data_IF_524405831596
#
_entry.id   IF_524405831596
#
_cell.length_a   1.000
_cell.length_b   1.000
_cell.length_c   1.000
_cell.angle_alpha   90.00
_cell.angle_beta   90.00
_cell.angle_gamma   90.00
#
_symmetry.space_group_name_H-M   'P 1'
#
loop_
_entity.id
_entity.type
_entity.pdbx_description
1 polymer ?
#
# COMPACT_ATOMS: atom_id res chain seq x y z
N UNK A 1 13.59 -5.63 2.38
CA UNK A 1 12.35 -5.20 2.87
C UNK A 1 12.28 -6.18 4.35
N UNK A 2 12.05 -7.09 4.60
CA UNK A 2 11.95 -7.28 6.44
C UNK A 2 13.56 -6.95 6.93
N UNK A 3 14.35 -6.97 6.21
CA UNK A 3 15.53 -6.30 7.25
C UNK A 3 15.40 -5.06 7.32
N UNK A 4 14.61 -4.05 6.60
CA UNK A 4 14.12 -2.81 6.62
C UNK A 4 13.17 -2.55 7.68
N UNK A 5 12.45 -3.61 8.16
CA UNK A 5 11.58 -3.29 9.47
C UNK A 5 12.10 -3.81 10.36
N UNK A 6 12.92 -4.48 10.50
CA UNK A 6 13.34 -5.54 11.58
C UNK A 6 14.61 -4.01 12.30
N UNK A 7 15.14 -3.52 11.31
CA UNK A 7 16.00 -2.73 11.76
C UNK A 7 15.59 -0.73 11.91
N UNK A 8 14.23 -1.36 11.75
CA UNK A 8 13.12 0.21 12.08
C UNK A 8 13.51 1.25 13.04
N UNK A 9 13.81 1.92 13.41
CA UNK A 9 14.51 3.08 14.62
C UNK A 9 13.25 4.00 14.69
N UNK A 10 13.12 4.43 16.52
CA UNK A 10 12.52 4.97 16.62
C UNK A 10 12.72 6.70 16.25
N UNK A 11 13.38 6.66 15.89
CA UNK A 11 14.06 8.05 14.93
C UNK A 11 13.77 8.14 13.89
N UNK A 12 13.44 6.99 12.77
CA UNK A 12 12.88 6.77 11.67
C UNK A 12 11.30 7.53 11.56
N UNK A 13 10.82 7.27 12.57
CA UNK A 13 9.68 7.33 12.75
C UNK A 13 8.94 8.61 13.01
N UNK A 14 7.70 9.57 12.10
CA UNK A 14 7.53 10.62 12.38
C UNK A 14 6.24 10.30 12.23
N UNK A 15 5.71 9.54 13.42
CA UNK A 15 4.17 9.61 13.99
C UNK A 15 3.38 10.81 14.45
N UNK A 16 3.77 11.98 14.05
CA UNK A 16 2.86 13.40 14.06
C UNK A 16 2.45 13.47 12.95
N UNK A 17 3.51 13.21 11.66
CA UNK A 17 2.91 13.39 10.33
C UNK A 17 2.47 11.71 9.68
N UNK A 18 3.00 11.02 10.22
CA UNK A 18 2.26 9.69 10.04
C UNK A 18 3.07 8.87 8.53
N UNK A 19 4.91 9.55 8.81
CA UNK A 19 5.56 8.52 7.97
C UNK A 19 6.45 7.80 8.55
N UNK A 20 7.33 7.18 7.70
CA UNK A 20 8.54 6.41 8.05
C UNK A 20 9.37 6.62 6.62
N UNK A 21 10.77 7.53 7.17
CA UNK A 21 11.64 8.49 6.90
C UNK A 21 12.82 7.80 6.88
N UNK A 22 12.96 6.53 5.71
CA UNK A 22 14.59 5.62 5.27
C UNK A 22 15.67 6.30 4.61
N UNK A 23 16.63 6.66 5.61
CA UNK A 23 17.95 7.53 4.85
C UNK A 23 18.34 6.38 3.54
N UNK A 24 18.85 7.47 2.78
CA UNK A 24 19.20 6.39 1.49
C UNK A 24 20.78 5.51 1.97
N UNK A 25 21.38 5.85 2.87
CA UNK A 25 22.49 4.00 3.41
C UNK A 25 21.44 3.15 3.75
N UNK A 26 20.27 3.06 4.15
CA UNK A 26 19.38 2.07 5.01
C UNK A 26 18.95 1.45 3.71
N UNK A 27 18.36 1.75 2.62
CA UNK A 27 18.05 1.03 1.49
C UNK A 27 18.60 0.54 0.69
N UNK A 28 18.25 -0.70 0.02
CA UNK A 28 19.28 -1.47 -0.73
C UNK A 28 19.54 -0.50 -1.95
N UNK A 29 18.49 0.49 -2.48
CA UNK A 29 18.95 1.49 -3.40
C UNK A 29 19.48 2.56 -3.56
N UNK A 30 20.23 2.66 -2.30
CA UNK A 30 21.15 4.17 -1.55
C UNK A 30 20.19 5.16 -1.92
N UNK A 31 19.19 5.22 -1.91
CA UNK A 31 17.70 6.36 -2.61
C UNK A 31 17.12 6.88 -0.96
N UNK A 32 17.14 7.93 -0.64
CA UNK A 32 15.95 7.58 0.97
C UNK A 32 14.46 8.14 0.32
N UNK A 33 14.09 7.14 1.05
CA UNK A 33 12.22 7.20 0.61
C UNK A 33 11.59 7.82 2.47
N UNK A 34 10.04 7.86 1.92
CA UNK A 34 9.29 8.20 2.75
C UNK A 34 8.09 7.20 2.69
N UNK A 35 7.78 6.73 3.52
CA UNK A 35 6.64 5.73 3.54
C UNK A 35 5.44 6.26 4.54
N UNK A 36 4.56 6.23 3.87
CA UNK A 36 3.19 6.71 4.78
C UNK A 36 2.49 5.55 5.63
N UNK A 37 2.07 5.68 7.37
CA UNK A 37 2.15 4.79 7.61
C UNK A 37 0.20 4.54 7.75
N UNK A 38 -0.45 3.69 7.64
CA UNK A 38 -1.53 3.38 7.80
C UNK A 38 -1.90 3.91 9.22
N UNK A 39 -3.41 4.54 10.00
CA UNK A 39 -3.57 5.07 11.13
C UNK A 39 -3.79 3.84 12.09
N UNK A 40 -3.98 3.11 11.40
CA UNK A 40 -4.41 2.15 13.08
C UNK A 40 -2.97 1.61 13.51
N UNK A 41 -1.86 1.67 12.08
CA UNK A 41 -0.58 0.98 12.55
C UNK A 41 -0.06 2.71 13.75
N UNK A 42 -0.11 3.51 13.45
CA UNK A 42 0.50 4.99 14.06
C UNK A 42 -0.17 4.63 15.57
N UNK A 43 -1.43 4.35 15.39
CA UNK A 43 -2.51 4.15 16.53
C UNK A 43 -1.74 3.18 17.75
N UNK A 44 -1.11 1.80 17.03
CA UNK A 44 -0.60 0.70 17.78
C UNK A 44 0.56 1.22 18.29
N UNK A 45 1.53 1.73 17.26
CA UNK A 45 3.07 2.31 17.57
C UNK A 45 2.74 3.64 19.00
N UNK A 46 1.90 4.17 18.75
CA UNK A 46 1.98 4.73 20.06
C UNK A 46 1.69 4.59 21.26
N UNK A 47 1.51 2.68 21.33
CA UNK A 47 0.58 2.39 22.79
C UNK A 47 2.31 1.43 22.77
N UNK A 48 2.97 1.02 21.89
CA UNK A 48 4.31 0.58 22.15
C UNK A 48 5.37 1.21 23.10
N UNK A 49 5.75 0.82 24.32
CA UNK A 49 7.10 0.98 24.85
C UNK A 49 8.38 2.02 23.71
N UNK A 50 8.22 3.21 24.38
CA UNK A 50 9.15 3.84 23.52
C UNK A 50 10.51 4.61 24.50
N UNK A 51 11.98 3.74 24.32
CA UNK A 51 12.82 3.71 25.01
C UNK A 51 13.68 5.36 25.27
N UNK A 52 13.69 5.83 26.28
CA UNK A 52 14.19 6.63 26.19
C UNK A 52 15.62 7.13 25.40
N UNK A 53 16.25 6.58 24.58
CA UNK A 53 17.64 6.47 24.41
C UNK A 53 16.93 6.44 22.95
N UNK A 54 16.21 6.49 22.26
CA UNK A 54 15.82 5.60 21.27
C UNK A 54 15.92 3.85 21.18
N UNK A 55 16.53 3.57 19.71
CA UNK A 55 16.42 2.67 19.55
C UNK A 55 15.69 1.42 18.80
N UNK A 56 15.56 0.63 18.45
CA UNK A 56 14.99 -0.82 17.20
C UNK A 56 13.47 -0.32 17.94
N UNK A 57 12.33 -0.19 16.92
CA UNK A 57 10.49 -0.26 17.07
C UNK A 57 10.49 -1.63 17.39
N UNK A 58 11.26 -2.67 17.05
CA UNK A 58 10.87 -4.06 17.04
C UNK A 58 11.52 -4.99 17.94
N UNK A 59 12.20 -4.25 19.03
CA UNK A 59 13.37 -4.57 19.90
C UNK A 59 14.79 -5.34 19.45
N UNK A 60 15.80 -6.20 20.27
CA UNK A 60 17.22 -6.08 19.86
C UNK A 60 17.01 -7.15 19.10
N UNK A 61 15.89 -8.39 19.05
CA UNK A 61 16.14 -9.42 18.11
C UNK A 61 15.95 -8.86 16.93
N UNK A 62 17.04 -8.55 15.73
CA UNK A 62 16.50 -8.59 14.65
C UNK A 62 16.00 -9.83 13.59
N UNK A 63 15.71 -10.97 13.92
CA UNK A 63 14.96 -12.18 13.18
C UNK A 63 13.72 -12.27 13.20
N UNK A 64 13.60 -12.09 11.82
CA UNK A 64 12.13 -12.34 11.42
C UNK A 64 11.57 -14.37 12.22
N UNK A 65 10.73 -14.17 12.97
CA UNK A 65 9.90 -15.02 13.67
C UNK A 65 9.01 -15.64 12.78
N UNK A 66 10.14 -16.51 11.93
CA UNK A 66 8.74 -17.28 11.30
C UNK A 66 7.81 -18.26 11.66
N UNK A 67 8.14 -18.43 13.06
CA UNK A 67 7.15 -19.83 13.24
C UNK A 67 5.40 -19.09 13.68
N UNK A 68 5.42 -17.51 14.08
CA UNK A 68 4.92 -16.67 14.90
C UNK A 68 4.05 -16.18 13.41
N UNK A 69 4.88 -16.26 12.77
CA UNK A 69 3.83 -15.83 11.27
C UNK A 69 2.96 -17.07 10.80
N UNK A 70 3.84 -18.30 10.63
CA UNK A 70 3.50 -19.44 9.85
C UNK A 70 1.56 -19.58 10.44
N UNK A 71 1.97 -19.71 12.23
CA UNK A 71 1.04 -19.56 13.05
C UNK A 71 0.08 -19.19 12.89
N UNK A 72 0.25 -17.47 12.11
CA UNK A 72 -0.82 -16.71 12.02
C UNK A 72 -1.36 -16.87 10.85
N UNK A 73 -0.48 -17.49 9.57
CA UNK A 73 -1.05 -17.64 8.44
C UNK A 73 -2.42 -19.08 8.29
N UNK A 74 -1.83 -19.81 9.28
CA UNK A 74 -2.53 -21.12 9.25
C UNK A 74 -3.70 -20.66 10.63
N UNK A 75 -4.03 -20.06 11.19
CA UNK A 75 -4.96 -19.57 12.25
C UNK A 75 -6.25 -18.06 11.17
N UNK A 76 -5.40 -17.60 10.41
CA UNK A 76 -6.18 -16.85 9.14
C UNK A 76 -6.70 -18.05 8.24
N UNK A 77 -6.65 -18.94 8.04
CA UNK A 77 -6.66 -20.22 7.04
C UNK A 77 -6.56 -19.96 5.71
N UNK A 78 -5.41 -19.31 5.47
CA UNK A 78 -4.90 -18.79 4.37
C UNK A 78 -3.51 -20.07 3.94
N UNK A 79 -3.87 -20.36 2.27
CA UNK A 79 -3.29 -21.62 2.06
C UNK A 79 -1.70 -20.65 1.12
N UNK A 80 -0.56 -21.29 1.09
CA UNK A 80 0.66 -20.54 -0.07
C UNK A 80 0.83 -19.14 0.22
N UNK A 81 0.87 -18.87 1.42
CA UNK A 81 1.05 -17.63 1.32
C UNK A 81 2.42 -16.77 2.06
N UNK A 82 3.24 -15.76 1.63
CA UNK A 82 4.35 -15.91 2.07
C UNK A 82 4.79 -14.68 2.20
N UNK A 83 6.08 -13.99 2.93
CA UNK A 83 5.98 -12.23 3.38
C UNK A 83 6.12 -11.42 1.96
N UNK A 84 6.60 -12.12 1.18
CA UNK A 84 6.24 -11.15 0.03
C UNK A 84 4.81 -10.92 -0.52
N UNK A 85 3.78 -11.75 -0.06
CA UNK A 85 2.43 -11.43 -1.03
C UNK A 85 1.53 -10.70 -0.18
N UNK A 86 2.12 -9.91 1.60
CA UNK A 86 2.23 -8.72 2.25
C UNK A 86 2.49 -7.81 1.28
N UNK A 87 3.35 -7.49 0.36
CA UNK A 87 3.43 -6.37 -0.43
C UNK A 87 2.82 -6.46 -1.53
N UNK A 88 2.26 -7.21 -2.17
CA UNK A 88 1.38 -7.55 -2.85
C UNK A 88 0.04 -6.90 -2.76
N UNK A 89 -0.71 -7.46 -1.94
CA UNK A 89 -2.01 -6.93 -0.94
C UNK A 89 -1.70 -5.49 -0.96
N UNK A 90 -0.97 -5.00 -0.28
CA UNK A 90 -0.41 -3.45 0.25
C UNK A 90 -0.48 -2.83 -1.22
N UNK A 91 0.35 -2.84 -1.80
CA UNK A 91 0.16 -2.31 -2.96
C UNK A 91 -1.20 -2.44 -3.96
N UNK A 92 -2.14 -3.36 -4.34
CA UNK A 92 -3.09 -3.64 -4.50
C UNK A 92 -4.14 -2.83 -3.57
N UNK A 93 -4.59 -3.11 -2.41
CA UNK A 93 -5.32 -2.29 -0.96
C UNK A 93 -5.31 -0.59 -1.80
N UNK A 94 -3.16 -0.44 -1.90
CA UNK A 94 -4.01 0.87 -2.49
C UNK A 94 -4.20 1.59 -3.67
N UNK A 95 -3.90 0.69 -5.08
CA UNK A 95 -4.63 0.84 -5.59
C UNK A 95 -6.34 0.90 -5.91
N UNK A 96 -6.95 -0.45 -5.20
CA UNK A 96 -8.06 -0.38 -5.09
C UNK A 96 -9.09 0.60 -4.23
N UNK A 97 -7.66 1.65 -3.24
CA UNK A 97 -8.55 3.04 -2.77
C UNK A 97 -8.03 3.90 -4.03
N UNK A 98 -7.94 3.60 -5.09
CA UNK A 98 -8.01 4.82 -5.52
C UNK A 98 -6.71 5.57 -6.16
N UNK A 99 -5.63 5.57 -4.94
CA UNK A 99 -4.40 6.00 -5.08
C UNK A 99 -3.50 6.45 -6.62
N UNK A 100 -2.96 7.53 -7.07
CA UNK A 100 -2.24 7.72 -8.10
C UNK A 100 -1.48 6.52 -8.46
N UNK A 101 -0.88 6.05 -9.53
CA UNK A 101 0.37 5.21 -9.25
C UNK A 101 1.56 5.43 -9.38
N UNK A 102 1.79 6.51 -9.53
CA UNK A 102 3.47 6.72 -9.37
C UNK A 102 3.30 7.03 -7.95
N UNK A 103 2.28 7.73 -6.97
CA UNK A 103 2.19 7.61 -5.64
C UNK A 103 2.82 5.99 -4.59
N UNK A 104 1.81 5.35 -5.71
CA UNK A 104 2.30 4.00 -4.86
C UNK A 104 3.40 3.40 -5.72
N UNK A 105 4.14 3.24 -6.55
CA UNK A 105 5.32 3.40 -6.96
C UNK A 105 5.76 3.75 -6.17
N UNK A 106 6.24 4.90 -5.46
CA UNK A 106 6.93 5.32 -4.80
C UNK A 106 7.07 4.80 -3.53
N UNK A 107 5.91 4.80 -2.85
CA UNK A 107 5.65 4.37 -1.84
C UNK A 107 6.07 2.81 -1.65
N UNK A 108 6.10 2.40 -2.07
CA UNK A 108 6.01 1.06 -2.65
C UNK A 108 7.82 0.66 -3.09
N UNK A 109 9.29 1.63 -3.53
CA UNK A 109 10.01 1.37 -3.44
C UNK A 109 10.51 1.10 -4.69
N UNK A 110 9.51 0.36 -5.92
CA UNK A 110 9.47 -0.18 -7.23
C UNK A 110 10.48 0.79 -7.73
N UNK A 111 11.70 -0.04 -8.48
CA UNK A 111 12.90 0.96 -9.19
C UNK A 111 11.96 1.05 -10.64
N UNK A 112 11.38 0.34 -11.07
CA UNK A 112 10.96 0.01 -12.62
C UNK A 112 9.87 -0.36 -12.61
N UNK A 113 9.08 0.29 -14.23
CA UNK A 113 8.00 0.08 -13.93
C UNK A 113 7.40 -1.40 -14.51
N UNK A 114 8.02 -2.50 -15.06
CA UNK A 114 8.19 -3.69 -15.18
C UNK A 114 8.00 -4.76 -13.88
N UNK A 115 8.61 -4.16 -12.60
CA UNK A 115 8.77 -4.73 -11.67
C UNK A 115 7.11 -4.48 -11.18
N UNK A 116 6.73 -2.82 -11.19
CA UNK A 116 5.57 -2.58 -10.56
C UNK A 116 4.34 -3.18 -11.10
N UNK A 117 4.39 -3.36 -12.54
CA UNK A 117 3.33 -4.02 -13.24
C UNK A 117 2.86 -5.41 -13.18
N UNK A 118 3.41 -6.09 -12.28
CA UNK A 118 3.40 -7.44 -11.93
C UNK A 118 2.07 -7.54 -10.84
N UNK A 119 2.64 -6.13 -10.64
CA UNK A 119 0.89 -6.27 -8.92
C UNK A 119 0.02 -5.21 -9.49
N UNK A 120 -0.28 -5.01 -10.95
CA UNK A 120 -1.31 -3.79 -11.23
C UNK A 120 -2.14 -4.94 -12.31
N UNK A 121 -2.90 -6.05 -11.61
CA UNK A 121 -3.99 -6.55 -12.09
C UNK A 121 -5.26 -6.07 -11.95
N UNK A 122 -5.89 -5.32 -13.12
CA UNK A 122 -6.59 -4.56 -13.40
C UNK A 122 -7.80 -5.35 -13.43
N UNK A 123 -9.09 -5.70 -13.02
CA UNK A 123 -10.03 -5.90 -13.10
C UNK A 123 -11.29 -5.49 -14.23
N UNK A 124 -11.82 -6.67 -14.49
CA UNK A 124 -13.14 -5.57 -15.29
C UNK A 124 -14.28 -4.79 -14.63
N UNK A 125 -14.03 -4.89 -13.47
CA UNK A 125 -15.07 -4.35 -12.35
C UNK A 125 -14.66 -2.71 -12.19
N UNK A 126 -12.75 -2.81 -12.21
CA UNK A 126 -12.26 -1.69 -12.43
C UNK A 126 -12.51 -0.62 -13.68
N UNK A 127 -12.59 -1.34 -14.82
CA UNK A 127 -12.16 -0.80 -16.16
C UNK A 127 -13.75 -0.30 -16.65
N UNK A 128 -15.00 -0.88 -15.81
CA UNK A 128 -16.35 -0.34 -15.91
C UNK A 128 -16.25 1.45 -14.94
N UNK A 129 -15.23 1.43 -13.90
CA UNK A 129 -15.17 2.75 -12.97
C UNK A 129 -14.34 3.79 -13.88
N UNK A 130 -14.12 3.37 -15.41
CA UNK A 130 -13.42 4.38 -15.78
C UNK A 130 -14.15 5.54 -16.02
N UNK A 131 -13.94 7.01 -15.37
CA UNK A 131 -14.29 8.42 -15.73
C UNK A 131 -13.95 8.95 -17.40
N UNK A 132 -14.64 9.49 -17.78
CA UNK A 132 -14.96 10.23 -19.10
C UNK A 132 -15.13 11.77 -19.01
N UNK A 133 -13.67 12.61 -19.63
CA UNK A 133 -14.09 13.88 -20.22
C UNK A 133 -14.94 13.79 -21.34
N UNK A 134 -15.98 14.97 -20.33
CA UNK A 134 -17.14 15.34 -21.38
C UNK A 134 -16.91 16.20 -22.52
N UNK A 135 -17.33 16.98 -22.94
CA UNK A 135 -17.05 18.38 -23.94
C UNK A 135 -17.07 19.46 -23.27
N UNK A 136 -17.56 19.40 -21.98
CA UNK A 136 -17.51 20.11 -21.30
C UNK A 136 -16.58 20.44 -20.10
N UNK A 137 -15.61 19.52 -19.81
CA UNK A 137 -14.53 19.41 -19.02
C UNK A 137 -14.72 18.71 -17.60
N UNK A 138 -16.09 18.17 -17.49
CA UNK A 138 -16.46 17.81 -16.23
C UNK A 138 -16.79 16.07 -16.36
N UNK A 139 -16.09 15.44 -15.30
CA UNK A 139 -16.11 14.25 -15.63
C UNK A 139 -17.47 13.87 -15.20
N UNK A 140 -17.81 13.24 -16.57
CA UNK A 140 -19.46 12.58 -16.42
C UNK A 140 -18.68 11.03 -15.86
N UNK A 141 -20.16 10.28 -15.07
CA UNK A 141 -20.35 9.47 -14.05
C UNK A 141 -19.88 7.90 -15.00
N UNK A 142 -19.79 7.06 -14.31
CA UNK A 142 -19.39 5.56 -14.64
C UNK A 142 -20.50 5.41 -15.97
N UNK A 143 -20.06 3.98 -16.73
CA UNK A 143 -20.81 3.83 -17.90
C UNK A 143 -21.89 3.49 -17.72
N UNK A 144 -22.36 2.95 -16.45
CA UNK A 144 -24.03 2.45 -15.88
C UNK A 144 -25.11 3.81 -16.27
N UNK A 145 -24.01 4.99 -15.93
CA UNK A 145 -25.40 6.29 -16.18
C UNK A 145 -25.59 6.27 -18.12
N UNK A 146 -24.91 5.60 -19.01
CA UNK A 146 -25.10 5.76 -20.23
C UNK A 146 -25.64 5.26 -21.04
N UNK A 147 -26.39 3.61 -19.97
CA UNK A 147 -27.24 3.08 -20.88
C UNK A 147 -28.80 3.32 -20.60
N UNK A 148 -28.84 3.73 -19.46
CA UNK A 148 -30.55 4.10 -19.06
C UNK A 148 -30.86 5.48 -19.83
N UNK A 149 -30.19 6.24 -20.53
CA UNK A 149 -30.92 7.39 -21.06
C UNK A 149 -31.08 6.82 -23.05
N UNK A 150 -30.87 5.78 -23.24
CA UNK A 150 -30.96 5.29 -24.68
C UNK A 150 -32.16 4.66 -24.55
N UNK A 151 -33.15 4.38 -23.68
CA UNK A 151 -34.26 3.46 -23.61
C UNK A 151 -35.63 4.30 -23.70
N UNK A 152 -35.69 5.50 -24.18
CA UNK A 152 -37.38 6.19 -24.20
C UNK A 152 -36.91 6.84 -25.38
N UNK A 153 -36.59 6.67 -26.64
CA UNK A 153 -37.62 7.23 -27.89
C UNK A 153 -38.19 6.07 -28.74
N UNK A 154 -39.22 5.60 -28.40
CA UNK A 154 -40.47 4.94 -28.84
C UNK A 154 -41.62 5.65 -29.21
N UNK A 155 -41.82 6.47 -29.94
CA UNK A 155 -43.22 6.09 -30.78
C UNK A 155 -44.29 6.68 -30.02
N UNK A 156 -44.86 7.95 -30.61
CA UNK A 156 -45.98 8.12 -31.38
C UNK A 156 -45.59 9.06 -32.58
#
# INVERSE_FOLDING_TARGET
MQSEILNLTWQELDLKMGFIRLGGLRTKTKIGRVIPLHPRIIEFLRTCPRPIHGGYVFGNSRRFNRKAYNKAVEAAGIVDFNNHDLRHCAINNMRLAGNDHFVIKEASGAKTDSAFQRYNLVTEHEMKSIKWLDEKGVTSGTMDTYMDTNTKTEIV
#
